data_IF_116608812194
#
_entry.id   IF_116608812194
#
_cell.length_a   1.000
_cell.length_b   1.000
_cell.length_c   1.000
_cell.angle_alpha   90.00
_cell.angle_beta   90.00
_cell.angle_gamma   90.00
#
_symmetry.space_group_name_H-M   'P 1'
#
loop_
_entity.id
_entity.type
_entity.pdbx_description
1 polymer ?
#
# COMPACT_ATOMS: atom_id res chain seq x y z
N UNK A 1 -4.43 9.46 4.85
CA UNK A 1 -3.41 10.25 5.57
C UNK A 1 -3.01 10.20 6.72
N UNK A 2 -1.94 9.74 6.79
CA UNK A 2 -0.95 9.65 8.12
C UNK A 2 0.00 10.57 8.58
N UNK A 3 -0.57 10.81 9.57
CA UNK A 3 0.91 11.90 10.33
C UNK A 3 1.48 11.53 10.13
N UNK A 4 2.23 9.98 10.41
CA UNK A 4 3.68 9.61 9.97
C UNK A 4 3.94 8.42 9.24
N UNK A 5 4.61 9.29 8.70
CA UNK A 5 4.80 8.59 7.14
C UNK A 5 6.35 7.20 7.02
N UNK A 6 5.45 6.17 6.87
CA UNK A 6 5.72 4.65 6.54
C UNK A 6 6.12 4.28 5.03
N UNK A 7 6.76 3.40 4.28
CA UNK A 7 7.03 2.78 3.20
C UNK A 7 5.85 2.15 2.95
N UNK A 8 4.95 2.32 1.73
CA UNK A 8 3.62 1.41 2.10
C UNK A 8 4.00 -0.16 2.14
N UNK A 9 5.34 -1.11 1.35
CA UNK A 9 5.75 -2.12 1.98
C UNK A 9 6.95 -2.13 1.87
N UNK A 10 7.63 -3.63 2.17
CA UNK A 10 8.73 -4.06 1.86
C UNK A 10 8.92 -5.49 2.20
N UNK A 11 10.01 -5.88 1.46
CA UNK A 11 10.36 -7.13 1.41
C UNK A 11 11.80 -7.62 1.73
N UNK A 12 12.10 -8.97 1.99
CA UNK A 12 13.01 -9.69 2.66
C UNK A 12 13.01 -10.99 2.60
N UNK A 13 14.52 -11.73 2.48
CA UNK A 13 14.78 -13.04 2.21
C UNK A 13 14.89 -13.92 3.50
N UNK A 14 14.41 -15.18 3.77
CA UNK A 14 14.67 -15.66 4.84
C UNK A 14 15.99 -15.27 5.54
N UNK A 15 16.12 -14.89 6.27
CA UNK A 15 17.87 -14.62 7.53
C UNK A 15 18.09 -13.20 7.42
N UNK A 16 17.44 -12.69 6.61
CA UNK A 16 17.91 -10.94 5.95
C UNK A 16 17.67 -10.15 7.55
N UNK A 17 17.84 -8.99 7.40
CA UNK A 17 17.70 -8.19 8.31
C UNK A 17 16.99 -6.48 7.20
N UNK A 18 15.51 -6.63 7.88
CA UNK A 18 14.58 -5.66 7.10
C UNK A 18 14.70 -4.11 7.93
N UNK A 19 14.61 -3.00 7.56
CA UNK A 19 14.73 -1.67 8.42
C UNK A 19 13.41 -1.05 7.75
N UNK A 20 12.26 -1.10 8.48
CA UNK A 20 11.00 0.09 8.29
C UNK A 20 11.14 1.41 9.38
N UNK A 21 11.07 2.21 7.97
CA UNK A 21 11.26 3.63 8.28
C UNK A 21 9.77 4.32 9.08
N UNK A 22 9.79 5.26 10.09
CA UNK A 22 8.66 6.03 10.28
C UNK A 22 9.31 7.34 10.66
N UNK A 23 9.10 8.79 9.77
CA UNK A 23 8.90 9.92 9.71
C UNK A 23 7.74 10.99 10.25
N UNK A 24 8.42 11.58 10.92
CA UNK A 24 7.74 12.67 11.86
C UNK A 24 8.18 13.91 11.79
N UNK A 25 7.87 14.34 12.53
CA UNK A 25 8.00 15.93 12.87
C UNK A 25 8.27 16.39 14.30
N UNK A 26 8.43 17.55 14.68
CA UNK A 26 9.63 17.72 16.47
C UNK A 26 7.98 17.53 16.94
N UNK A 27 6.68 18.42 16.76
CA UNK A 27 6.04 17.87 18.09
C UNK A 27 5.38 16.08 17.97
N UNK A 28 6.03 15.19 17.28
CA UNK A 28 5.74 13.78 17.11
C UNK A 28 6.86 13.05 17.75
N UNK A 29 7.46 12.45 17.02
CA UNK A 29 8.44 11.56 16.97
C UNK A 29 9.97 12.77 17.54
N UNK A 30 9.83 13.92 17.04
CA UNK A 30 11.12 14.46 17.86
C UNK A 30 11.50 14.58 19.36
N UNK A 31 10.39 14.64 19.88
CA UNK A 31 9.74 15.23 21.61
C UNK A 31 8.96 13.88 22.32
N UNK A 32 8.64 12.77 21.69
CA UNK A 32 7.72 12.12 22.44
C UNK A 32 8.31 10.41 22.31
N UNK A 33 7.83 9.65 22.51
CA UNK A 33 8.13 8.42 22.21
C UNK A 33 7.35 7.80 21.63
N UNK A 34 7.97 6.44 20.64
CA UNK A 34 7.61 5.94 19.53
C UNK A 34 7.53 4.34 19.98
N UNK A 35 5.92 3.71 19.75
CA UNK A 35 5.83 2.44 19.64
C UNK A 35 5.19 2.14 17.99
N UNK A 36 5.89 0.78 18.16
CA UNK A 36 5.65 -0.35 17.24
C UNK A 36 4.41 -1.03 17.71
N UNK A 37 3.78 -1.37 16.14
CA UNK A 37 2.70 -2.27 16.16
C UNK A 37 2.86 -3.44 15.18
N UNK A 38 2.26 -4.63 15.72
CA UNK A 38 2.55 -5.89 14.45
C UNK A 38 1.22 -6.13 14.30
N UNK A 39 0.70 -6.04 13.18
CA UNK A 39 -1.10 -6.86 12.99
C UNK A 39 -0.95 -7.49 11.83
N UNK A 40 -0.69 -8.97 12.32
CA UNK A 40 -1.08 -10.23 11.29
C UNK A 40 -3.04 -9.99 10.88
N UNK A 41 -2.92 -10.92 9.19
CA UNK A 41 -4.44 -10.74 8.91
C UNK A 41 -5.51 -10.77 9.87
N UNK A 42 -6.59 -10.02 9.61
CA UNK A 42 -8.02 -10.51 10.27
C UNK A 42 -8.01 -10.56 12.08
N UNK A 43 -6.62 -9.89 12.25
CA UNK A 43 -6.16 -9.95 14.26
C UNK A 43 -6.06 -8.70 14.34
N UNK A 44 -6.77 -8.06 15.72
CA UNK A 44 -6.06 -6.91 16.51
C UNK A 44 -4.30 -6.95 16.16
N UNK A 45 -4.09 -5.34 16.25
CA UNK A 45 -2.70 -4.96 16.04
C UNK A 45 -1.94 -5.64 17.98
N UNK A 46 -0.85 -6.06 17.59
CA UNK A 46 -0.40 -6.41 19.37
C UNK A 46 0.72 -5.07 18.92
N UNK A 47 1.13 -4.69 20.62
CA UNK A 47 2.49 -4.06 20.41
C UNK A 47 3.67 -4.73 20.63
N UNK A 48 4.62 -4.19 19.50
CA UNK A 48 5.80 -4.79 19.16
C UNK A 48 7.16 -4.10 20.21
N UNK A 49 6.68 -3.05 20.13
CA UNK A 49 8.22 -2.13 21.12
C UNK A 49 7.25 -1.27 21.73
N UNK A 50 8.19 -0.74 22.47
CA UNK A 50 7.15 0.24 23.30
C UNK A 50 8.42 1.04 23.57
N UNK A 51 8.05 2.72 24.09
CA UNK A 51 8.95 3.75 24.33
C UNK A 51 10.37 3.81 23.28
N UNK A 52 10.12 3.77 22.41
CA UNK A 52 11.60 3.79 21.01
C UNK A 52 12.05 2.47 21.02
N UNK A 53 12.28 1.85 22.35
CA UNK A 53 13.17 0.48 21.69
C UNK A 53 12.83 -0.65 23.19
N UNK A 54 12.28 -0.63 23.56
CA UNK A 54 12.16 -1.31 24.68
C UNK A 54 10.86 -2.97 24.04
N UNK A 55 11.06 -3.88 24.45
CA UNK A 55 10.49 -5.27 23.78
C UNK A 55 9.22 -5.27 25.01
N UNK A 56 7.90 -5.80 24.79
CA UNK A 56 6.59 -6.58 25.89
C UNK A 56 7.93 -8.14 26.04
N UNK A 57 7.31 -8.59 27.14
CA UNK A 57 7.48 -9.84 26.95
C UNK A 57 6.89 -10.47 26.18
N UNK A 58 7.50 -11.75 25.54
CA UNK A 58 7.52 -12.36 24.43
C UNK A 58 7.58 -11.91 23.03
N UNK A 59 8.14 -10.71 22.62
CA UNK A 59 8.77 -10.31 21.75
C UNK A 59 10.17 -10.75 21.49
N UNK A 60 10.47 -11.48 20.66
CA UNK A 60 11.97 -11.75 20.32
C UNK A 60 12.78 -11.37 19.82
N UNK A 61 14.39 -11.27 20.61
CA UNK A 61 15.27 -9.92 20.70
C UNK A 61 15.42 -9.51 19.13
N UNK A 62 15.24 -10.35 17.76
CA UNK A 62 15.67 -9.93 16.81
C UNK A 62 14.95 -8.98 15.93
N UNK A 63 13.79 -8.48 16.81
CA UNK A 63 12.93 -7.07 16.64
C UNK A 63 13.34 -6.12 17.97
N UNK A 64 14.55 -4.97 16.69
CA UNK A 64 14.65 -3.86 17.73
C UNK A 64 14.24 -2.48 16.57
N UNK A 65 14.00 -1.24 17.96
CA UNK A 65 13.83 0.03 17.79
C UNK A 65 14.40 0.81 17.72
N UNK A 66 14.58 2.02 17.17
CA UNK A 66 15.45 3.70 17.20
C UNK A 66 14.89 4.91 16.75
N UNK A 67 15.32 5.26 17.32
CA UNK A 67 14.93 7.10 17.09
C UNK A 67 15.67 8.03 16.99
N UNK A 68 15.89 8.64 15.85
CA UNK A 68 16.77 9.58 15.31
C UNK A 68 16.30 11.29 15.11
N UNK A 69 16.36 11.76 16.16
CA UNK A 69 15.53 13.46 15.62
C UNK A 69 14.27 13.02 15.01
N UNK A 70 13.52 13.45 13.84
CA UNK A 70 12.44 13.23 13.94
C UNK A 70 12.23 11.75 12.88
N UNK A 71 12.63 11.05 12.80
CA UNK A 71 12.67 9.27 12.37
C UNK A 71 12.93 8.70 13.05
N UNK A 72 11.84 7.54 13.06
CA UNK A 72 12.31 6.13 14.41
C UNK A 72 12.31 5.09 12.75
N UNK A 73 13.04 4.00 13.60
CA UNK A 73 13.04 2.74 13.00
C UNK A 73 12.85 1.37 13.20
N UNK A 74 12.29 0.91 12.92
CA UNK A 74 12.08 -1.03 13.21
C UNK A 74 13.28 -2.01 12.53
N UNK A 75 13.86 -2.61 13.09
CA UNK A 75 14.82 -2.87 12.63
C UNK A 75 14.31 -4.81 13.15
N UNK A 76 14.40 -6.01 11.89
CA UNK A 76 14.23 -7.18 12.25
C UNK A 76 15.01 -7.76 11.39
N UNK A 77 15.94 -8.40 12.49
CA UNK A 77 16.99 -9.71 12.15
C UNK A 77 16.53 -11.01 11.98
N UNK A 78 17.61 -12.01 11.05
CA UNK A 78 17.25 -13.15 11.17
C UNK A 78 15.65 -13.80 10.74
N UNK A 79 15.38 -12.51 9.49
CA UNK A 79 13.80 -12.38 9.03
C UNK A 79 13.13 -13.82 8.88
N UNK A 80 12.12 -14.28 9.44
CA UNK A 80 11.54 -15.63 9.27
C UNK A 80 9.82 -15.31 8.60
N UNK A 81 9.32 -16.64 8.41
CA UNK A 81 8.49 -16.60 6.96
C UNK A 81 6.90 -15.85 8.06
N UNK A 82 6.82 -16.06 9.60
CA UNK A 82 6.40 -15.96 10.67
C UNK A 82 6.11 -14.15 11.01
N UNK A 83 7.15 -13.49 10.35
CA UNK A 83 7.09 -11.67 10.52
C UNK A 83 6.53 -11.24 9.42
N UNK A 84 5.63 -12.08 8.42
CA UNK A 84 5.34 -11.97 7.30
C UNK A 84 3.93 -11.03 8.11
N UNK A 85 3.26 -9.53 8.33
CA UNK A 85 2.51 -9.02 8.91
C UNK A 85 2.49 -7.32 8.59
N UNK A 86 1.84 -6.51 8.75
CA UNK A 86 1.46 -5.10 8.67
C UNK A 86 2.46 -4.46 9.70
N UNK A 87 3.09 -3.60 9.82
CA UNK A 87 3.52 -2.63 10.89
C UNK A 87 3.26 -1.48 11.00
N UNK A 88 3.24 -0.98 12.17
CA UNK A 88 2.22 0.45 12.11
C UNK A 88 3.71 0.69 13.29
N UNK A 89 3.87 2.43 13.11
CA UNK A 89 4.69 3.22 14.14
C UNK A 89 3.31 4.46 14.44
N UNK A 90 3.97 4.41 15.62
CA UNK A 90 2.58 5.18 16.81
C UNK A 90 3.09 6.19 17.49
N UNK A 91 3.56 7.58 17.83
CA UNK A 91 4.13 8.43 18.55
C UNK A 91 2.55 9.45 19.20
N UNK A 92 2.55 10.24 20.20
CA UNK A 92 2.27 11.16 21.02
C UNK A 92 2.36 12.14 20.22
N UNK A 93 2.09 13.21 19.70
CA UNK A 93 1.49 14.43 19.07
C UNK A 93 1.29 15.38 20.11
N UNK A 94 2.06 16.38 20.23
CA UNK A 94 2.24 17.40 21.12
C UNK A 94 1.28 18.41 20.70
N UNK A 95 1.51 18.73 19.09
CA UNK A 95 0.34 19.83 18.70
C UNK A 95 -1.06 19.49 18.34
N UNK A 96 -1.10 18.14 18.43
CA UNK A 96 -2.50 17.86 18.03
C UNK A 96 -3.01 17.13 19.85
N UNK A 97 -2.50 16.68 20.38
CA UNK A 97 -2.81 16.47 21.76
C UNK A 97 -3.75 14.94 21.73
N UNK A 98 -2.64 14.19 21.10
CA UNK A 98 -3.22 12.72 20.87
C UNK A 98 -1.97 12.28 20.09
N UNK A 99 -2.47 10.41 20.38
CA UNK A 99 -1.74 9.65 19.59
C UNK A 99 -1.78 9.86 18.14
N UNK A 100 -0.80 9.75 16.87
CA UNK A 100 -0.49 9.69 15.86
C UNK A 100 -0.01 8.54 15.04
N UNK A 101 -0.59 8.38 14.54
CA UNK A 101 -0.10 6.65 13.64
C UNK A 101 0.41 7.51 12.22
N UNK A 102 1.75 5.91 11.87
CA UNK A 102 1.86 5.87 10.28
C UNK A 102 1.18 4.82 9.77
N UNK A 103 1.00 4.75 7.94
CA UNK A 103 -0.33 4.20 7.60
C UNK A 103 0.31 2.65 7.45
N UNK A 104 1.30 2.44 7.92
CA UNK A 104 1.61 1.10 8.40
C UNK A 104 2.40 0.79 6.93
N UNK A 105 3.42 -0.31 7.19
CA UNK A 105 4.21 -1.00 5.99
C UNK A 105 4.04 -2.39 5.89
N UNK A 106 3.40 -2.92 4.32
CA UNK A 106 3.56 -4.53 4.32
C UNK A 106 4.64 -5.48 4.78
N UNK A 107 5.06 -5.86 5.14
CA UNK A 107 6.48 -7.08 5.21
C UNK A 107 6.28 -8.10 4.46
N UNK A 108 6.75 -8.23 3.52
CA UNK A 108 6.60 -9.77 2.42
C UNK A 108 7.92 -10.43 2.62
N UNK A 109 7.72 -11.79 3.46
CA UNK A 109 8.96 -12.60 3.68
C UNK A 109 9.06 -13.18 2.09
N UNK A 110 10.18 -13.38 1.40
CA UNK A 110 9.45 -13.66 0.05
C UNK A 110 10.14 -15.52 0.17
N UNK A 111 8.93 -15.80 -0.45
CA UNK A 111 8.88 -17.10 -0.41
C UNK A 111 9.05 -17.84 -1.93
N UNK A 112 8.67 -17.13 -2.57
CA UNK A 112 8.98 -17.26 -4.27
C UNK A 112 9.23 -16.37 -5.10
N UNK A 113 10.06 -16.73 -6.29
CA UNK A 113 10.54 -15.25 -7.42
C UNK A 113 9.70 -14.53 -7.50
N UNK A 114 9.74 -13.10 -7.21
CA UNK A 114 9.26 -11.57 -7.49
C UNK A 114 8.17 -11.98 -8.87
N UNK A 115 7.26 -11.61 -9.29
CA UNK A 115 6.60 -11.51 -10.33
C UNK A 115 6.03 -10.57 -10.74
N UNK A 116 5.59 -9.84 -11.98
CA UNK A 116 5.04 -8.16 -12.43
C UNK A 116 3.90 -8.36 -12.57
N UNK A 117 3.31 -7.61 -12.32
CA UNK A 117 1.92 -7.64 -12.80
C UNK A 117 1.37 -8.01 -14.00
N UNK A 118 0.36 -8.69 -14.67
CA UNK A 118 -0.52 -8.36 -15.68
C UNK A 118 -1.34 -7.49 -15.00
N UNK A 119 -1.54 -6.36 -16.53
CA UNK A 119 -2.73 -5.00 -16.37
C UNK A 119 -4.10 -5.32 -17.54
N UNK A 120 -4.98 -5.39 -17.30
CA UNK A 120 -6.09 -5.20 -18.46
C UNK A 120 -6.76 -3.95 -17.85
N UNK A 121 -7.08 -3.12 -18.70
CA UNK A 121 -7.99 -1.90 -18.91
C UNK A 121 -8.96 -2.17 -19.43
N UNK A 122 -10.43 -2.50 -18.64
CA UNK A 122 -11.34 -2.51 -19.95
C UNK A 122 -12.44 -0.82 -20.07
N UNK A 123 -12.82 -0.58 -21.15
CA UNK A 123 -13.59 0.57 -21.39
C UNK A 123 -15.03 0.11 -20.85
N UNK A 124 -16.06 1.42 -20.55
CA UNK A 124 -17.47 1.62 -20.44
C UNK A 124 -17.68 0.41 -21.29
N UNK A 125 -18.95 -0.51 -20.66
CA UNK A 125 -19.95 -1.07 -21.80
C UNK A 125 -20.71 -0.77 -22.65
N UNK A 126 -21.34 -0.92 -24.07
CA UNK A 126 -22.10 0.18 -24.57
C UNK A 126 -23.46 -0.03 -23.60
N UNK A 127 -23.44 -0.95 -23.07
CA UNK A 127 -24.83 -1.33 -21.71
C UNK A 127 -24.87 -0.24 -20.76
N UNK A 128 -23.48 -0.47 -20.26
CA UNK A 128 -23.61 0.69 -19.17
C UNK A 128 -23.87 1.99 -19.70
N UNK A 129 -22.96 2.48 -20.64
CA UNK A 129 -23.20 3.64 -21.30
C UNK A 129 -24.97 4.24 -21.11
N UNK A 130 -25.76 3.15 -22.04
CA UNK A 130 -27.05 3.86 -22.27
C UNK A 130 -27.81 3.27 -20.78
N UNK A 131 -27.17 2.81 -20.10
CA UNK A 131 -27.50 3.29 -18.58
C UNK A 131 -27.45 4.21 -17.92
N UNK A 132 -26.62 5.44 -18.85
CA UNK A 132 -26.08 6.43 -18.09
C UNK A 132 -24.99 6.66 -16.84
N UNK A 133 -24.28 5.67 -17.15
CA UNK A 133 -23.30 5.31 -16.01
C UNK A 133 -21.96 4.86 -17.42
N UNK A 134 -20.78 4.93 -16.25
CA UNK A 134 -19.29 4.36 -17.11
C UNK A 134 -18.28 3.79 -16.20
N UNK A 135 -17.99 3.35 -16.00
CA UNK A 135 -16.80 2.22 -15.03
C UNK A 135 -15.90 1.55 -15.86
N UNK A 136 -15.09 2.08 -15.41
CA UNK A 136 -13.47 1.32 -16.50
C UNK A 136 -12.77 0.21 -15.23
N UNK A 137 -12.63 -0.05 -15.43
CA UNK A 137 -12.13 -1.52 -14.59
C UNK A 137 -10.57 -2.07 -15.37
N UNK A 138 -9.54 -2.07 -13.98
CA UNK A 138 -8.25 -2.23 -14.56
C UNK A 138 -8.07 -3.73 -13.45
N UNK A 139 -7.87 -4.29 -14.48
CA UNK A 139 -7.49 -5.79 -13.40
C UNK A 139 -6.45 -6.07 -13.36
N UNK A 140 -5.75 -6.43 -12.40
CA UNK A 140 -4.01 -6.70 -11.93
C UNK A 140 -4.01 -7.66 -11.22
N UNK A 141 -3.31 -8.65 -11.52
CA UNK A 141 -2.88 -9.75 -11.72
C UNK A 141 -1.96 -10.34 -11.74
N UNK A 142 -1.52 -11.82 -11.15
CA UNK A 142 -0.25 -12.35 -11.04
C UNK A 142 1.36 -12.12 -10.53
N UNK A 143 0.38 -10.99 -9.36
CA UNK A 143 1.93 -10.60 -9.11
C UNK A 143 2.43 -11.06 -8.06
N UNK A 144 3.69 -10.63 -7.77
CA UNK A 144 4.19 -11.19 -6.29
C UNK A 144 5.24 -10.37 -5.92
N UNK A 145 5.35 -9.55 -5.09
CA UNK A 145 4.95 -9.38 -3.74
C UNK A 145 3.65 -8.88 -3.53
N UNK A 146 2.32 -9.22 -3.05
CA UNK A 146 1.21 -8.59 -2.94
C UNK A 146 1.10 -7.19 -2.77
N UNK A 147 1.73 -6.52 -3.29
CA UNK A 147 1.30 -4.97 -3.14
C UNK A 147 1.63 -4.22 -3.99
N UNK A 148 0.69 -3.60 -4.62
CA UNK A 148 0.67 -2.26 -5.74
C UNK A 148 0.13 -1.37 -5.27
N UNK A 149 0.55 -0.09 -6.27
CA UNK A 149 0.45 1.20 -6.38
C UNK A 149 -0.43 1.38 -7.34
N UNK A 150 -1.65 1.70 -7.38
CA UNK A 150 -2.66 2.12 -8.78
C UNK A 150 -3.16 3.60 -8.64
N UNK A 151 -2.54 4.43 -10.10
CA UNK A 151 -3.04 5.81 -10.46
C UNK A 151 -3.89 5.43 -11.57
N UNK A 152 -4.66 6.78 -11.68
CA UNK A 152 -5.46 6.64 -12.78
C UNK A 152 -5.44 8.14 -13.63
N UNK A 153 -5.51 8.37 -14.65
CA UNK A 153 -5.06 9.72 -15.65
C UNK A 153 -6.16 9.66 -16.52
N UNK A 154 -6.91 11.00 -16.55
CA UNK A 154 -7.90 11.90 -17.73
C UNK A 154 -7.02 12.57 -18.62
N UNK A 155 -6.68 11.82 -19.97
CA UNK A 155 -5.52 12.26 -20.56
C UNK A 155 -4.21 12.12 -19.87
N UNK A 156 -3.87 13.41 -19.96
CA UNK A 156 -2.18 13.42 -18.92
C UNK A 156 -2.58 13.97 -17.58
N UNK A 157 -3.42 13.88 -16.87
CA UNK A 157 -4.09 14.81 -15.48
C UNK A 157 -4.45 13.39 -14.89
N UNK A 158 -3.68 13.62 -13.20
CA UNK A 158 -4.33 12.70 -12.29
C UNK A 158 -5.89 12.87 -12.28
N UNK A 159 -6.44 11.85 -11.84
CA UNK A 159 -7.56 11.77 -11.29
C UNK A 159 -7.86 10.78 -10.20
N UNK A 160 -8.46 11.02 -9.29
CA UNK A 160 -8.06 11.06 -7.64
C UNK A 160 -9.50 10.97 -7.13
N UNK A 161 -10.92 11.40 -7.60
CA UNK A 161 -12.34 11.64 -7.55
C UNK A 161 -13.47 10.04 -8.19
N UNK A 162 -13.66 9.33 -7.69
CA UNK A 162 -14.52 8.58 -7.84
C UNK A 162 -13.52 6.84 -8.18
N UNK A 163 -12.41 6.76 -7.60
CA UNK A 163 -11.49 5.60 -7.86
C UNK A 163 -11.53 4.64 -6.36
N UNK A 164 -12.07 3.25 -7.05
CA UNK A 164 -12.28 2.09 -5.72
C UNK A 164 -11.34 1.20 -6.15
N UNK A 165 -10.02 0.81 -5.21
CA UNK A 165 -9.25 0.08 -5.46
C UNK A 165 -9.54 -0.81 -4.14
N UNK A 166 -8.91 -2.31 -4.84
CA UNK A 166 -8.91 -3.55 -3.80
C UNK A 166 -8.23 -3.73 -2.97
N UNK A 167 -7.84 -4.26 -1.95
CA UNK A 167 -6.91 -5.12 -1.49
C UNK A 167 -6.29 -5.95 -2.18
N UNK A 168 -5.29 -6.31 -2.60
CA UNK A 168 -4.88 -7.71 -3.16
C UNK A 168 -5.54 -9.10 -2.36
N UNK A 169 -5.35 -9.87 -3.57
CA UNK A 169 -5.33 -11.19 -2.49
C UNK A 169 -4.59 -12.42 -2.93
N UNK A 170 -4.68 -13.84 -2.79
CA UNK A 170 -4.09 -13.95 -2.57
C UNK A 170 -4.80 -15.07 -3.89
N UNK A 171 -4.02 -15.39 -5.11
CA UNK A 171 -4.74 -16.51 -6.13
C UNK A 171 -4.54 -17.68 -5.49
N UNK A 172 -5.34 -18.62 -6.60
CA UNK A 172 -5.02 -20.01 -6.34
C UNK A 172 -2.97 -20.56 -6.87
N UNK A 173 -2.72 -19.85 -7.63
CA UNK A 173 -1.18 -19.93 -7.53
C UNK A 173 -0.38 -19.29 -6.97
N UNK A 174 -0.71 -18.52 -5.16
CA UNK A 174 0.48 -18.34 -4.52
C UNK A 174 0.33 -16.47 -5.02
N UNK A 175 0.16 -16.43 -6.02
CA UNK A 175 0.41 -14.87 -6.54
C UNK A 175 -0.98 -14.42 -6.09
N UNK A 176 -0.62 -12.61 -6.17
CA UNK A 176 -1.78 -12.03 -5.98
C UNK A 176 -2.70 -11.57 -7.53
N UNK A 177 -3.67 -11.06 -6.89
CA UNK A 177 -4.87 -9.99 -7.77
C UNK A 177 -4.98 -8.79 -6.71
N UNK A 178 -5.80 -8.02 -7.83
CA UNK A 178 -5.90 -6.67 -7.22
C UNK A 178 -6.89 -5.98 -8.72
N UNK A 179 -7.59 -5.10 -8.01
CA UNK A 179 -8.72 -4.74 -9.39
C UNK A 179 -9.13 -3.29 -8.75
N UNK A 180 -8.88 -2.42 -9.88
CA UNK A 180 -9.15 -0.79 -9.44
C UNK A 180 -10.08 -0.52 -10.50
N UNK A 181 -11.39 0.26 -10.08
CA UNK A 181 -12.50 1.19 -10.50
C UNK A 181 -12.41 2.24 -10.76
N UNK A 182 -12.39 2.70 -11.73
CA UNK A 182 -12.65 4.36 -12.12
C UNK A 182 -14.04 4.96 -12.33
N UNK A 183 -15.04 5.76 -11.96
CA UNK A 183 -16.30 5.77 -11.88
C UNK A 183 -17.29 7.13 -12.43
N UNK A 184 -16.87 7.20 -13.92
CA UNK A 184 -17.53 8.36 -14.66
C UNK A 184 -19.15 8.44 -14.75
N UNK A 185 -19.24 9.93 -15.52
CA UNK A 185 -20.40 9.96 -16.17
C UNK A 185 -19.94 9.90 -17.79
N UNK A 186 -21.21 9.32 -18.76
CA UNK A 186 -20.85 8.88 -19.93
C UNK A 186 -20.19 10.40 -20.52
N UNK A 187 -20.38 11.70 -20.28
CA UNK A 187 -20.07 12.97 -20.42
C UNK A 187 -18.35 13.04 -20.26
N UNK A 188 -17.95 12.46 -19.11
CA UNK A 188 -16.60 12.64 -18.94
C UNK A 188 -16.03 11.45 -19.85
N UNK A 189 -16.25 10.09 -19.98
CA UNK A 189 -16.27 9.57 -20.32
C UNK A 189 -15.82 10.02 -22.02
N UNK A 190 -16.83 10.45 -22.23
CA UNK A 190 -16.17 10.80 -24.24
C UNK A 190 -15.72 12.15 -24.35
N UNK A 191 -15.74 12.87 -23.11
CA UNK A 191 -14.59 14.72 -23.35
C UNK A 191 -13.35 14.63 -23.51
N UNK A 192 -12.92 13.17 -23.18
CA UNK A 192 -11.45 13.37 -22.38
C UNK A 192 -10.80 12.08 -24.31
N UNK A 193 -9.79 12.43 -24.12
CA UNK A 193 -9.22 11.30 -25.38
C UNK A 193 -8.63 9.80 -24.94
N UNK A 194 -8.18 10.14 -23.87
CA UNK A 194 -8.07 8.69 -23.41
C UNK A 194 -8.06 8.88 -21.76
N UNK A 195 -8.54 7.62 -21.24
CA UNK A 195 -8.12 7.37 -19.76
C UNK A 195 -6.57 6.15 -19.97
N UNK A 196 -6.05 6.21 -18.22
CA UNK A 196 -5.08 4.90 -17.95
C UNK A 196 -4.91 4.82 -16.78
N UNK A 197 -4.51 3.69 -16.49
CA UNK A 197 -4.41 2.81 -15.48
C UNK A 197 -3.26 2.64 -15.08
N UNK A 198 -2.23 3.25 -14.20
CA UNK A 198 -1.05 2.86 -14.09
C UNK A 198 -1.05 2.03 -12.56
N UNK A 199 -0.14 0.47 -13.09
CA UNK A 199 0.19 0.07 -11.64
C UNK A 199 1.66 -0.30 -11.65
N UNK A 200 1.84 0.34 -10.18
CA UNK A 200 3.51 -0.04 -10.30
C UNK A 200 3.56 -0.95 -8.40
N UNK A 201 4.58 -1.50 -9.34
CA UNK A 201 5.26 -2.94 -8.57
C UNK A 201 6.57 -2.79 -8.43
N UNK A 202 7.10 -2.81 -7.12
CA UNK A 202 8.66 -3.23 -6.80
C UNK A 202 9.23 -1.82 -7.84
N UNK A 203 8.51 -0.71 -7.74
CA UNK A 203 9.18 0.46 -8.26
C UNK A 203 9.38 0.69 -9.84
N UNK A 204 8.46 -0.24 -10.04
CA UNK A 204 7.99 -0.62 -12.05
C UNK A 204 6.95 -0.12 -11.91
N UNK A 205 6.29 0.29 -13.14
CA UNK A 205 4.93 0.95 -13.55
C UNK A 205 4.60 0.23 -14.65
N UNK A 206 3.76 -0.51 -14.95
CA UNK A 206 2.64 -0.64 -16.31
C UNK A 206 1.64 -0.05 -16.33
N UNK A 207 1.75 0.39 -17.58
CA UNK A 207 -0.09 1.84 -17.78
C UNK A 207 -0.49 1.17 -18.92
N UNK A 208 -1.89 0.84 -18.74
CA UNK A 208 -2.38 0.57 -19.88
C UNK A 208 -3.55 1.52 -19.85
N UNK A 209 -3.93 1.88 -21.35
CA UNK A 209 -4.74 3.06 -21.78
C UNK A 209 -6.03 2.69 -22.69
N UNK A 210 -6.98 3.64 -22.32
CA UNK A 210 -7.97 3.22 -23.33
C UNK A 210 -9.08 4.34 -23.68
N UNK A 211 -9.42 4.24 -24.79
CA UNK A 211 -10.41 5.86 -25.22
C UNK A 211 -11.81 5.53 -26.26
N UNK A 212 -12.69 6.56 -25.79
CA UNK A 212 -13.40 6.38 -26.64
C UNK A 212 -13.62 5.57 -27.86
N UNK A 213 -14.36 5.32 -28.90
CA UNK A 213 -14.25 5.02 -29.71
C UNK A 213 -15.76 5.18 -30.40
N UNK A 214 -15.72 5.30 -31.92
CA UNK A 214 -16.73 5.97 -32.53
C UNK A 214 -17.30 4.80 -33.39
N UNK A 215 -17.26 3.89 -33.16
CA UNK A 215 -17.66 2.35 -33.70
C UNK A 215 -17.73 1.56 -33.23
N UNK A 216 -18.70 1.50 -32.07
CA UNK A 216 -19.26 0.71 -30.83
C UNK A 216 -20.56 0.21 -31.21
#
# INVERSE_FOLDING_TARGET
QSVLTQPPSTSGTPGQRVIISCSGTRSNIGSNIVNWHQQFPGTAPKLLIYSDDQRPSGVPDRFSGSKSGTSASLAISGLQSEDEADYYCAAWDDSLNGWVFGGGTKLTVLGQPKAAPSVTLFPPSSEELQANKATLVCLISDFYPGAVTVAWKADSSPVKAGVETTTPSKQSNNKYAASSYLSLTPEQWKSHRSYSCQVTHEGSTVEKTVAPTECS
#
